data_IF_538410439875
#
_entry.id   IF_538410439875
#
_cell.length_a   1.000
_cell.length_b   1.000
_cell.length_c   1.000
_cell.angle_alpha   90.00
_cell.angle_beta   90.00
_cell.angle_gamma   90.00
#
_symmetry.space_group_name_H-M   'P 1'
#
loop_
_entity.id
_entity.type
_entity.pdbx_description
1 polymer ?
#
# COMPACT_ATOMS: atom_id res chain seq x y z
N UNK A 1 -63.64 -3.19 -1.95
CA UNK A 1 -63.01 -2.51 -1.49
C UNK A 1 -61.89 -3.14 -0.37
N UNK A 2 -62.68 -3.85 0.56
CA UNK A 2 -62.15 -5.12 1.81
C UNK A 2 -61.13 -6.25 0.92
N UNK A 3 -61.30 -6.73 -0.46
CA UNK A 3 -60.20 -7.05 -1.32
C UNK A 3 -59.52 -6.91 -1.85
N UNK A 4 -58.94 -5.67 -2.36
CA UNK A 4 -57.99 -5.17 -2.52
C UNK A 4 -57.25 -4.43 -2.12
N UNK A 5 -57.63 -3.70 -0.58
CA UNK A 5 -56.69 -3.77 0.63
C UNK A 5 -55.94 -5.12 0.78
N UNK A 6 -56.62 -5.95 1.03
CA UNK A 6 -56.12 -7.25 1.56
C UNK A 6 -54.71 -7.29 0.15
N UNK A 7 -55.32 -7.74 -1.35
CA UNK A 7 -54.38 -8.24 -2.12
C UNK A 7 -53.08 -7.00 -2.30
N UNK A 8 -53.27 -5.76 -2.30
CA UNK A 8 -52.22 -4.31 -1.61
C UNK A 8 -51.74 -5.11 -1.10
N UNK A 9 -51.68 -5.19 0.55
CA UNK A 9 -51.07 -5.94 1.85
C UNK A 9 -50.36 -7.03 1.22
N UNK A 10 -51.13 -7.92 0.57
CA UNK A 10 -50.26 -9.20 0.77
C UNK A 10 -49.05 -9.07 -0.87
N UNK A 11 -49.30 -8.24 -1.53
CA UNK A 11 -48.33 -7.44 -2.36
C UNK A 11 -47.00 -7.06 -1.58
N UNK A 12 -47.53 -6.41 -1.23
CA UNK A 12 -46.33 -4.83 -0.33
C UNK A 12 -45.59 -6.01 0.62
N UNK A 13 -46.31 -7.19 1.41
CA UNK A 13 -45.53 -8.27 2.11
C UNK A 13 -44.77 -8.71 1.46
N UNK A 14 -45.07 -9.36 0.10
CA UNK A 14 -43.80 -10.31 -0.67
C UNK A 14 -42.99 -9.23 -1.20
N UNK A 15 -43.16 -7.95 -1.43
CA UNK A 15 -42.25 -7.49 -2.45
C UNK A 15 -41.03 -7.60 -0.80
N UNK A 16 -41.12 -6.84 0.48
CA UNK A 16 -40.95 -6.30 1.28
C UNK A 16 -39.69 -7.88 1.54
N UNK A 17 -40.38 -9.19 1.59
CA UNK A 17 -39.60 -10.45 2.10
C UNK A 17 -38.34 -11.06 1.05
N UNK A 18 -38.94 -10.75 -0.49
CA UNK A 18 -38.06 -10.57 -1.43
C UNK A 18 -37.16 -9.57 -1.57
N UNK A 19 -37.25 -8.19 -0.67
CA UNK A 19 -35.77 -7.15 -0.58
C UNK A 19 -34.89 -7.43 0.34
N UNK A 20 -35.60 -7.92 1.54
CA UNK A 20 -34.74 -8.61 2.71
C UNK A 20 -33.86 -9.80 2.42
N UNK A 21 -34.51 -10.87 1.89
CA UNK A 21 -33.91 -12.20 1.38
C UNK A 21 -32.65 -11.66 0.32
N UNK A 22 -32.61 -10.80 -1.02
CA UNK A 22 -31.70 -10.15 -1.98
C UNK A 22 -30.32 -9.09 -0.76
N UNK A 23 -30.97 -8.59 0.14
CA UNK A 23 -30.22 -7.94 1.47
C UNK A 23 -29.64 -8.96 1.73
N UNK A 24 -30.19 -10.06 2.32
CA UNK A 24 -29.37 -11.12 3.23
C UNK A 24 -28.39 -11.79 2.54
N UNK A 25 -28.61 -12.03 1.06
CA UNK A 25 -28.17 -13.08 0.21
C UNK A 25 -26.77 -12.37 0.34
N UNK A 26 -26.63 -10.96 0.13
CA UNK A 26 -25.65 -9.91 -0.69
C UNK A 26 -24.92 -9.84 0.46
N UNK A 27 -25.53 -9.44 1.88
CA UNK A 27 -24.85 -9.13 3.11
C UNK A 27 -23.38 -10.54 3.05
N UNK A 28 -24.52 -11.71 2.90
CA UNK A 28 -23.58 -12.95 3.00
C UNK A 28 -22.52 -13.25 2.10
N UNK A 29 -23.10 -12.88 0.66
CA UNK A 29 -21.80 -13.10 -0.41
C UNK A 29 -20.56 -11.78 -0.25
N UNK A 30 -21.06 -10.61 0.28
CA UNK A 30 -19.79 -9.83 0.72
C UNK A 30 -19.24 -10.29 1.89
N UNK A 31 -19.65 -10.99 2.59
CA UNK A 31 -18.35 -11.78 3.81
C UNK A 31 -17.98 -12.83 3.52
N UNK A 32 -18.52 -13.83 2.61
CA UNK A 32 -17.39 -14.98 1.95
C UNK A 32 -16.34 -14.47 1.04
N UNK A 33 -16.63 -13.12 0.49
CA UNK A 33 -15.55 -12.24 -0.32
C UNK A 33 -14.32 -12.17 0.63
N UNK A 34 -15.01 -11.20 2.03
CA UNK A 34 -13.82 -10.97 2.69
C UNK A 34 -13.16 -11.66 3.67
N UNK A 35 -13.98 -12.72 3.81
CA UNK A 35 -13.31 -14.05 4.24
C UNK A 35 -12.22 -14.28 3.41
N UNK A 36 -12.21 -14.68 2.01
CA UNK A 36 -11.18 -14.63 0.96
C UNK A 36 -10.36 -14.14 1.38
N UNK A 37 -10.49 -13.06 0.83
CA UNK A 37 -9.59 -11.75 1.06
C UNK A 37 -8.30 -11.99 2.44
N UNK A 38 -9.21 -12.17 3.30
CA UNK A 38 -8.76 -12.25 4.94
C UNK A 38 -7.34 -13.29 4.67
N UNK A 39 -7.85 -14.71 4.19
CA UNK A 39 -6.99 -15.85 4.07
C UNK A 39 -6.05 -15.74 3.30
N UNK A 40 -6.37 -15.21 1.51
CA UNK A 40 -5.44 -15.05 0.73
C UNK A 40 -4.35 -14.06 1.21
N UNK A 41 -4.70 -12.82 1.93
CA UNK A 41 -3.70 -11.98 2.67
C UNK A 41 -2.63 -12.18 3.58
N UNK A 42 -3.21 -13.28 4.45
CA UNK A 42 -3.38 -13.82 5.61
C UNK A 42 -1.64 -14.80 5.20
N UNK A 43 -2.10 -15.92 4.24
CA UNK A 43 -1.35 -16.53 3.81
C UNK A 43 0.00 -16.18 2.86
N UNK A 44 -0.55 -15.37 1.84
CA UNK A 44 0.92 -14.86 0.94
C UNK A 44 1.08 -13.77 1.33
N UNK A 45 0.52 -13.08 2.25
CA UNK A 45 1.47 -11.47 2.13
C UNK A 45 2.08 -11.06 3.81
N UNK A 46 1.64 -12.66 4.37
CA UNK A 46 1.87 -12.54 6.46
C UNK A 46 3.42 -11.93 6.68
N UNK A 47 4.43 -11.73 5.76
CA UNK A 47 5.76 -11.36 6.12
C UNK A 47 5.52 -9.82 5.93
N UNK A 48 4.47 -9.08 5.56
CA UNK A 48 4.45 -7.20 5.14
C UNK A 48 3.94 -6.82 5.94
N UNK A 49 3.67 -6.11 6.71
CA UNK A 49 2.75 -5.45 7.73
C UNK A 49 1.61 -4.72 6.99
N UNK A 50 2.04 -3.98 5.58
CA UNK A 50 0.87 -3.56 4.76
C UNK A 50 -0.16 -4.62 4.35
N UNK A 51 -0.03 -5.60 3.86
CA UNK A 51 -0.40 -6.51 3.75
C UNK A 51 -1.39 -7.25 4.65
N UNK A 52 -0.82 -7.74 6.07
CA UNK A 52 -0.78 -8.10 7.10
C UNK A 52 -2.89 -6.88 7.70
N UNK A 53 -1.99 -5.58 7.77
CA UNK A 53 -3.34 -4.92 8.42
C UNK A 53 -4.32 -4.79 6.77
N UNK A 54 -4.16 -5.68 5.85
CA UNK A 54 -5.37 -5.27 5.05
C UNK A 54 -5.85 -6.82 5.12
N UNK A 55 -5.14 -7.84 5.62
CA UNK A 55 -5.87 -8.64 6.05
C UNK A 55 -6.50 -8.22 7.25
N UNK A 56 -6.25 -8.08 8.37
CA UNK A 56 -7.13 -7.83 9.54
C UNK A 56 -8.23 -6.85 8.95
N UNK A 57 -8.32 -5.79 8.45
CA UNK A 57 -9.85 -4.99 7.69
C UNK A 57 -10.43 -6.01 7.30
N UNK A 58 -10.24 -6.93 6.05
CA UNK A 58 -10.88 -7.55 5.82
C UNK A 58 -11.57 -8.59 6.74
N UNK A 59 -10.55 -9.16 7.49
CA UNK A 59 -11.02 -10.01 8.88
C UNK A 59 -12.10 -9.27 9.39
N UNK A 60 -12.28 -7.95 9.75
CA UNK A 60 -13.28 -7.27 10.42
C UNK A 60 -15.04 -6.80 9.70
N UNK A 61 -14.65 -6.90 8.45
CA UNK A 61 -15.87 -6.19 7.59
C UNK A 61 -16.07 -8.28 7.32
N UNK A 62 -15.75 -9.05 7.13
CA UNK A 62 -16.12 -9.82 7.22
C UNK A 62 -16.66 -10.58 8.17
N UNK A 63 -16.41 -10.58 9.83
CA UNK A 63 -17.14 -10.29 11.16
C UNK A 63 -18.17 -9.37 11.16
N UNK A 64 -18.30 -7.89 11.04
CA UNK A 64 -19.05 -7.56 10.63
C UNK A 64 -20.58 -7.74 9.78
N UNK A 65 -19.96 -7.97 8.61
CA UNK A 65 -20.89 -8.32 7.21
C UNK A 65 -22.01 -9.38 8.05
N UNK A 66 -20.93 -10.43 8.15
CA UNK A 66 -21.71 -11.68 8.59
C UNK A 66 -22.73 -11.18 9.79
N UNK A 67 -22.10 -10.65 10.72
CA UNK A 67 -23.40 -10.19 12.03
C UNK A 67 -24.44 -9.48 11.82
N UNK A 68 -23.72 -8.26 10.79
CA UNK A 68 -25.30 -7.61 9.50
C UNK A 68 -26.09 -8.56 8.89
N UNK A 69 -25.62 -9.49 8.24
CA UNK A 69 -26.67 -10.96 7.93
C UNK A 69 -27.48 -11.08 8.36
N UNK A 70 -27.21 -11.63 9.71
CA UNK A 70 -27.57 -12.54 11.11
C UNK A 70 -29.23 -11.83 11.55
N UNK A 71 -28.07 -10.73 11.73
CA UNK A 71 -29.60 -9.93 12.93
C UNK A 71 -30.24 -8.51 11.75
N UNK A 72 -30.11 -8.53 10.24
CA UNK A 72 -30.72 -7.78 9.13
C UNK A 72 -31.97 -7.43 9.30
N UNK A 73 -32.85 -8.21 9.99
CA UNK A 73 -34.56 -8.27 10.49
C UNK A 73 -34.05 -7.03 11.80
N UNK A 74 -33.93 -7.83 12.82
CA UNK A 74 -33.79 -6.84 13.64
C UNK A 74 -32.71 -5.21 13.81
N UNK A 75 -32.06 -5.31 12.98
CA UNK A 75 -31.50 -4.20 12.02
C UNK A 75 -32.20 -3.03 11.74
N UNK A 76 -33.17 -3.95 10.66
CA UNK A 76 -34.26 -3.16 10.17
C UNK A 76 -35.23 -2.21 10.71
N UNK A 77 -35.67 -3.41 12.10
CA UNK A 77 -36.81 -3.11 12.68
C UNK A 77 -36.28 -1.82 13.82
N UNK A 78 -35.03 -1.83 14.48
CA UNK A 78 -34.29 -1.35 15.24
C UNK A 78 -33.52 0.03 14.76
N UNK A 79 -34.10 1.47 14.49
CA UNK A 79 -33.45 2.42 14.01
C UNK A 79 -32.40 2.91 14.94
N UNK A 80 -31.27 2.40 14.17
CA UNK A 80 -29.84 2.63 15.41
C UNK A 80 -29.50 4.36 15.91
N UNK A 81 -30.78 5.52 14.91
CA UNK A 81 -30.44 6.48 15.00
C UNK A 81 -29.41 7.42 14.07
N UNK A 82 -28.75 8.38 14.27
CA UNK A 82 -27.75 9.45 13.29
C UNK A 82 -26.77 9.39 14.57
N UNK A 83 -25.39 8.44 13.23
CA UNK A 83 -24.22 8.80 14.03
C UNK A 83 -24.30 7.69 15.19
N UNK A 84 -24.61 6.27 14.94
CA UNK A 84 -24.08 5.12 16.00
C UNK A 84 -22.98 4.81 16.22
N UNK A 85 -22.65 4.88 17.67
CA UNK A 85 -21.42 4.99 17.84
C UNK A 85 -20.21 3.48 17.52
N UNK A 86 -21.28 2.32 17.53
CA UNK A 86 -20.45 1.25 17.07
C UNK A 86 -20.14 1.39 15.12
N UNK A 87 -20.64 2.27 14.58
CA UNK A 87 -20.75 2.78 13.41
C UNK A 87 -19.54 3.40 12.92
N UNK A 88 -19.19 4.30 14.00
CA UNK A 88 -18.23 5.41 14.03
C UNK A 88 -17.14 4.61 14.28
N UNK A 89 -16.81 3.96 15.11
CA UNK A 89 -15.76 3.05 15.87
C UNK A 89 -15.65 2.40 14.96
N UNK A 90 -16.29 1.16 14.03
CA UNK A 90 -15.64 0.32 12.91
C UNK A 90 -14.92 0.87 12.04
N UNK A 91 -15.96 2.73 11.07
CA UNK A 91 -15.09 3.45 10.39
C UNK A 91 -13.84 3.78 11.04
N UNK A 92 -13.44 4.19 12.08
CA UNK A 92 -12.42 4.80 12.77
C UNK A 92 -11.27 3.80 12.33
N UNK A 93 -11.53 2.39 12.81
CA UNK A 93 -10.48 1.61 13.37
C UNK A 93 -10.30 1.02 11.42
N UNK A 94 -10.69 1.07 10.26
CA UNK A 94 -10.98 0.46 9.10
C UNK A 94 -10.31 1.96 8.57
N UNK A 95 -10.46 3.02 9.16
CA UNK A 95 -9.90 4.15 7.74
C UNK A 95 -8.13 4.01 8.81
N UNK A 96 -8.17 3.72 9.91
CA UNK A 96 -6.87 3.35 10.21
C UNK A 96 -6.16 2.35 9.60
N UNK A 97 -6.50 0.97 10.00
CA UNK A 97 -5.76 -0.10 9.20
C UNK A 97 -5.59 0.27 7.75
N UNK A 98 -6.79 0.94 6.88
CA UNK A 98 -6.46 1.04 5.40
C UNK A 98 -5.38 1.97 4.93
N UNK A 99 -5.14 2.83 5.97
CA UNK A 99 -4.32 3.96 5.78
C UNK A 99 -2.78 3.85 5.89
N UNK A 100 -2.47 2.70 6.62
CA UNK A 100 -1.21 2.29 6.54
C UNK A 100 -1.07 1.28 4.87
N UNK A 101 -1.54 0.98 4.04
CA UNK A 101 -1.41 -0.38 2.93
C UNK A 101 -0.54 1.46 2.42
N UNK A 102 -1.29 2.43 1.95
CA UNK A 102 -0.76 3.67 1.19
C UNK A 102 0.75 4.13 1.80
N UNK A 103 0.80 4.29 2.64
CA UNK A 103 1.66 4.99 3.72
C UNK A 103 2.83 4.01 3.57
N UNK A 104 2.42 2.85 3.60
CA UNK A 104 3.69 2.02 3.81
C UNK A 104 4.56 1.68 2.40
N UNK A 105 3.37 1.74 1.38
CA UNK A 105 4.07 1.63 -0.21
C UNK A 105 4.90 2.89 -0.59
N UNK A 106 4.18 4.48 -0.31
CA UNK A 106 5.32 5.30 -0.59
C UNK A 106 6.05 5.67 0.07
N UNK A 107 6.11 5.36 1.55
CA UNK A 107 6.93 5.47 2.13
C UNK A 107 7.67 4.45 3.03
N UNK A 108 8.74 3.42 2.43
CA UNK A 108 9.20 1.80 2.97
C UNK A 108 9.88 2.55 4.35
N UNK A 109 9.66 1.49 5.10
CA UNK A 109 10.24 1.44 5.97
C UNK A 109 9.72 2.94 7.00
N UNK A 110 8.85 3.46 6.75
CA UNK A 110 7.91 4.60 7.95
C UNK A 110 7.38 3.80 8.78
N UNK A 111 6.38 3.23 8.57
CA UNK A 111 6.13 2.60 9.52
C UNK A 111 6.20 0.85 9.59
N UNK A 112 7.42 1.34 10.79
CA UNK A 112 8.23 0.16 11.98
C UNK A 112 7.47 0.39 12.88
N UNK A 113 7.24 -1.03 13.97
CA UNK A 113 5.87 -1.76 14.51
C UNK A 113 5.54 -0.48 15.68
N UNK A 114 6.95 0.35 16.09
CA UNK A 114 6.82 1.51 17.13
C UNK A 114 5.80 2.96 16.20
N UNK A 115 6.03 3.01 15.37
CA UNK A 115 5.52 4.01 14.61
C UNK A 115 3.79 3.54 14.47
N UNK A 116 3.72 2.57 14.32
CA UNK A 116 2.40 2.37 14.33
C UNK A 116 1.32 2.37 15.43
N UNK A 117 2.29 1.68 16.60
CA UNK A 117 1.60 2.23 17.74
C UNK A 117 1.57 3.19 17.88
N UNK A 118 2.67 4.48 17.88
CA UNK A 118 2.48 6.10 17.81
C UNK A 118 1.07 6.73 17.06
N UNK A 119 1.46 6.12 15.93
CA UNK A 119 0.43 6.63 15.33
C UNK A 119 -0.86 6.29 15.29
N UNK A 120 -1.34 4.78 15.60
CA UNK A 120 -2.83 4.41 16.71
C UNK A 120 -3.39 5.18 18.29
N UNK A 121 -2.30 5.86 18.64
CA UNK A 121 -2.41 6.29 19.73
C UNK A 121 -3.84 7.28 20.03
N UNK A 122 -4.32 8.02 19.23
CA UNK A 122 -5.40 8.78 19.51
C UNK A 122 -6.55 8.28 19.17
N UNK A 123 -6.47 6.62 18.70
CA UNK A 123 -7.39 5.77 18.51
C UNK A 123 -8.10 5.44 20.16
N UNK A 124 -6.84 4.84 20.26
CA UNK A 124 -6.02 3.85 22.04
C UNK A 124 -6.65 5.07 22.94
N UNK A 125 -6.54 6.71 22.92
CA UNK A 125 -6.96 7.42 24.11
C UNK A 125 -8.40 7.48 24.03
N UNK A 126 -8.65 7.40 22.54
CA UNK A 126 -10.43 7.36 22.67
C UNK A 126 -11.59 6.55 23.04
N UNK A 127 -11.00 5.45 22.45
CA UNK A 127 -11.36 3.91 23.00
C UNK A 127 -11.48 3.69 24.43
N UNK A 128 -10.01 4.31 24.95
CA UNK A 128 -10.06 3.94 26.77
C UNK A 128 -10.82 4.80 26.94
N UNK A 129 -11.59 6.30 26.51
CA UNK A 129 -11.82 7.26 27.58
C UNK A 129 -13.35 6.66 27.00
N UNK A 130 -13.98 6.19 25.93
CA UNK A 130 -15.33 5.71 25.54
C UNK A 130 -15.91 4.07 25.97
N UNK A 131 -14.43 3.49 26.83
CA UNK A 131 -14.84 2.18 27.45
C UNK A 131 -15.03 2.50 29.21
N UNK A 132 -14.10 3.88 29.87
CA UNK A 132 -13.88 4.41 30.70
C UNK A 132 -15.81 4.94 30.97
N UNK A 133 -15.56 5.63 29.98
CA UNK A 133 -17.16 6.48 29.78
C UNK A 133 -18.62 5.21 29.94
N UNK A 134 -18.82 4.22 29.68
CA UNK A 134 -19.55 3.18 29.77
C UNK A 134 -19.28 2.69 30.81
N UNK A 135 -17.86 2.28 31.55
CA UNK A 135 -17.94 1.61 32.84
C UNK A 135 -18.32 2.62 33.80
N UNK A 136 -18.26 3.85 33.42
CA UNK A 136 -19.04 4.96 34.85
C UNK A 136 -20.48 4.98 34.36
N UNK A 137 -21.03 3.93 33.77
CA UNK A 137 -22.45 3.78 33.61
C UNK A 137 -23.30 5.07 32.72
N UNK A 138 -22.30 6.06 31.52
CA UNK A 138 -22.89 6.96 30.83
C UNK A 138 -23.52 6.20 29.69
N UNK A 139 -24.98 6.71 29.51
CA UNK A 139 -25.81 5.55 28.55
C UNK A 139 -25.02 6.40 27.16
N UNK A 140 -26.08 5.50 26.03
CA UNK A 140 -25.67 5.94 24.85
C UNK A 140 -26.93 6.68 24.34
N UNK A 141 -27.07 8.27 23.75
CA UNK A 141 -27.75 8.98 23.35
C UNK A 141 -28.10 8.91 22.27
N UNK A 142 -29.67 8.27 22.14
CA UNK A 142 -30.17 7.76 20.80
C UNK A 142 -30.13 9.47 19.83
N UNK A 143 -29.89 9.23 18.89
CA UNK A 143 -29.93 10.84 18.20
C UNK A 143 -30.97 10.74 17.09
N UNK A 144 -32.28 11.04 16.74
CA UNK A 144 -32.94 10.67 15.56
C UNK A 144 -32.97 12.29 14.69
N UNK A 145 -33.05 12.86 15.44
CA UNK A 145 -33.12 14.48 14.63
C UNK A 145 -31.80 15.22 14.72
N UNK A 146 -31.67 16.67 13.94
CA UNK A 146 -30.54 17.48 13.84
C UNK A 146 -31.04 17.95 15.51
N UNK A 147 -32.27 18.24 15.54
CA UNK A 147 -32.28 18.98 17.06
C UNK A 147 -31.74 18.35 18.05
N UNK A 148 -32.02 16.65 18.21
CA UNK A 148 -31.36 16.24 19.05
C UNK A 148 -30.06 16.15 19.33
N UNK A 149 -29.16 16.51 18.04
CA UNK A 149 -27.73 16.21 17.76
C UNK A 149 -27.40 17.94 18.39
N UNK A 150 -27.80 18.77 18.04
CA UNK A 150 -27.69 20.23 18.68
C UNK A 150 -27.77 20.17 19.75
N UNK A 151 -28.99 20.32 20.60
CA UNK A 151 -29.41 20.34 22.30
C UNK A 151 -28.41 19.11 22.78
N UNK A 152 -28.05 17.96 22.40
CA UNK A 152 -27.19 17.23 23.33
C UNK A 152 -25.59 17.17 22.87
N UNK A 153 -25.15 18.41 22.23
CA UNK A 153 -23.40 18.74 21.67
C UNK A 153 -22.58 18.72 22.36
N UNK A 154 -22.95 19.05 23.69
CA UNK A 154 -21.81 19.06 24.93
C UNK A 154 -21.93 18.00 26.05
N UNK A 155 -22.72 16.69 25.50
CA UNK A 155 -22.21 15.56 25.89
C UNK A 155 -21.47 14.58 25.79
N UNK A 156 -21.00 13.82 26.44
CA UNK A 156 -19.63 13.16 26.54
C UNK A 156 -19.69 11.96 25.52
N UNK A 157 -21.02 11.53 25.51
CA UNK A 157 -21.15 10.58 24.69
C UNK A 157 -21.19 11.21 23.03
N UNK A 158 -21.65 12.50 22.58
CA UNK A 158 -21.52 13.49 21.05
C UNK A 158 -20.41 13.91 20.80
N UNK A 159 -19.51 14.27 21.77
CA UNK A 159 -18.03 14.56 21.60
C UNK A 159 -17.55 13.41 21.52
N UNK A 160 -17.56 12.21 22.12
CA UNK A 160 -16.69 11.05 21.27
C UNK A 160 -17.14 10.89 19.85
N UNK A 161 -18.25 10.36 19.69
CA UNK A 161 -18.63 10.80 17.91
C UNK A 161 -18.01 11.50 17.05
N UNK A 162 -18.26 12.76 17.56
CA UNK A 162 -17.56 13.99 16.37
C UNK A 162 -16.05 14.09 16.56
N UNK A 163 -15.26 13.17 17.45
CA UNK A 163 -13.97 12.59 17.68
C UNK A 163 -13.61 11.93 17.01
N UNK A 164 -14.71 10.51 16.66
CA UNK A 164 -14.19 9.25 16.39
C UNK A 164 -14.35 9.88 14.81
N UNK A 165 -15.19 10.84 14.14
CA UNK A 165 -15.50 10.62 12.82
C UNK A 165 -14.46 12.07 12.66
N UNK A 166 -13.84 12.95 13.46
CA UNK A 166 -12.92 13.82 13.03
C UNK A 166 -10.97 13.23 12.83
N UNK A 167 -10.92 11.50 13.52
CA UNK A 167 -9.75 11.08 13.42
C UNK A 167 -10.02 10.36 12.22
N UNK A 168 -11.57 10.26 12.02
CA UNK A 168 -11.84 8.96 10.47
C UNK A 168 -11.23 10.04 9.46
N UNK A 169 -11.36 10.84 9.13
CA UNK A 169 -11.19 12.60 8.06
C UNK A 169 -9.28 12.14 8.51
N UNK A 170 -8.88 12.51 9.90
CA UNK A 170 -7.75 12.63 9.71
C UNK A 170 -6.94 11.72 9.48
N UNK A 171 -7.27 10.32 9.39
CA UNK A 171 -6.27 9.28 8.93
C UNK A 171 -6.26 9.36 7.19
N UNK A 172 -7.72 9.27 6.37
CA UNK A 172 -7.71 9.84 4.99
C UNK A 172 -7.32 10.66 4.94
N UNK A 173 -7.07 12.05 5.45
CA UNK A 173 -6.19 13.20 4.94
C UNK A 173 -4.74 12.79 5.13
N UNK A 174 -4.35 12.38 6.17
CA UNK A 174 -2.58 11.81 6.23
C UNK A 174 -2.57 10.57 4.96
N UNK A 175 -3.60 10.26 4.02
CA UNK A 175 -2.83 9.45 3.21
C UNK A 175 -2.12 10.05 2.19
N UNK A 176 -2.85 11.43 1.90
CA UNK A 176 -2.39 12.27 0.76
C UNK A 176 -1.07 12.82 1.58
N UNK A 177 -1.43 13.90 2.56
CA UNK A 177 -0.32 14.41 3.44
C UNK A 177 0.79 14.35 3.86
N UNK A 178 0.91 12.87 4.06
CA UNK A 178 2.34 12.68 4.66
C UNK A 178 3.53 12.04 3.15
N UNK A 179 2.95 11.69 2.73
CA UNK A 179 3.68 11.15 1.70
C UNK A 179 4.08 12.29 0.99
N UNK A 180 3.24 13.16 0.66
CA UNK A 180 3.19 14.72 0.10
C UNK A 180 4.49 15.45 0.60
N UNK A 181 4.80 15.11 2.50
CA UNK A 181 5.53 16.23 3.18
C UNK A 181 7.22 15.74 3.19
N UNK A 182 6.62 13.84 3.37
CA UNK A 182 8.06 13.36 3.51
C UNK A 182 8.83 12.65 2.56
N UNK A 183 8.40 12.86 1.29
CA UNK A 183 8.90 12.27 -0.22
C UNK A 183 8.58 13.23 -1.31
N UNK A 184 9.63 14.30 -1.09
CA UNK A 184 9.58 15.13 -1.84
C UNK A 184 9.50 14.25 -3.28
N UNK A 185 10.08 13.59 -3.65
CA UNK A 185 10.90 12.36 -4.82
C UNK A 185 10.82 10.75 -4.62
N UNK A 186 9.34 10.91 -4.02
CA UNK A 186 8.67 8.79 -4.19
C UNK A 186 7.67 8.90 -5.64
N UNK A 187 8.33 8.39 -6.07
CA UNK A 187 7.01 7.63 -7.43
C UNK A 187 6.03 6.91 -6.55
N UNK A 188 5.23 7.70 -6.31
CA UNK A 188 3.73 6.82 -6.03
C UNK A 188 3.25 5.96 -7.10
N UNK A 189 2.96 4.79 -7.41
CA UNK A 189 2.42 3.79 -8.38
C UNK A 189 1.19 4.29 -8.52
N UNK A 190 0.44 4.95 -9.95
CA UNK A 190 -0.52 5.73 -10.22
C UNK A 190 -2.10 4.60 -9.74
N UNK A 191 -1.96 3.54 -9.73
CA UNK A 191 -3.11 2.43 -9.16
C UNK A 191 -3.58 3.16 -7.50
N UNK A 192 -1.95 3.43 -6.56
CA UNK A 192 -2.45 4.11 -5.39
C UNK A 192 -3.59 5.45 -5.40
N UNK A 193 -2.90 6.63 -6.02
CA UNK A 193 -3.55 7.24 -6.19
C UNK A 193 -5.00 7.27 -5.94
N UNK A 194 -5.01 6.54 -7.07
CA UNK A 194 -6.92 5.92 -7.32
C UNK A 194 -7.22 5.34 -6.65
N UNK A 195 -6.80 4.32 -5.75
CA UNK A 195 -6.86 3.62 -4.36
C UNK A 195 -7.65 4.91 -3.25
N UNK A 196 -6.65 5.97 -2.75
CA UNK A 196 -6.59 6.73 -1.84
C UNK A 196 -8.08 7.63 -1.82
N UNK A 197 -8.24 7.79 -3.44
CA UNK A 197 -9.18 8.71 -3.94
C UNK A 197 -10.69 7.61 -3.74
N UNK A 198 -10.65 6.50 -4.33
CA UNK A 198 -11.76 5.63 -4.05
C UNK A 198 -12.07 5.34 -2.14
N UNK A 199 -10.91 5.44 -1.68
CA UNK A 199 -10.69 5.68 0.19
C UNK A 199 -12.23 7.04 0.41
N UNK A 200 -10.82 7.75 0.06
CA UNK A 200 -12.02 9.35 0.65
C UNK A 200 -13.30 9.22 0.29
N UNK A 201 -13.66 8.83 -1.34
CA UNK A 201 -15.20 8.99 -1.71
C UNK A 201 -15.94 7.94 -0.69
N UNK A 202 -14.89 6.32 -0.31
CA UNK A 202 -15.82 5.57 0.42
C UNK A 202 -16.37 5.44 2.02
N UNK A 203 -15.67 6.81 2.52
CA UNK A 203 -15.61 7.21 3.83
C UNK A 203 -16.93 8.24 3.96
N UNK A 204 -16.49 9.05 2.85
CA UNK A 204 -17.85 9.73 2.67
C UNK A 204 -19.06 9.30 2.32
N UNK A 205 -19.13 8.36 1.39
CA UNK A 205 -20.35 7.62 1.24
C UNK A 205 -21.00 6.78 2.83
N UNK A 206 -19.65 6.04 3.21
CA UNK A 206 -20.41 5.72 4.96
C UNK A 206 -20.52 6.63 5.95
N UNK A 207 -20.39 8.12 5.89
CA UNK A 207 -20.49 8.96 6.61
C UNK A 207 -21.79 9.44 6.34
N UNK A 208 -22.73 9.73 5.47
CA UNK A 208 -23.93 9.51 5.13
C UNK A 208 -24.76 8.97 5.23
N UNK A 209 -24.40 7.43 4.81
CA UNK A 209 -25.28 5.85 5.28
C UNK A 209 -25.40 5.89 6.80
N UNK A 210 -24.27 6.61 7.56
CA UNK A 210 -24.31 6.33 8.64
C UNK A 210 -25.00 7.71 9.57
N UNK A 211 -25.03 8.69 8.78
CA UNK A 211 -26.14 9.65 9.20
C UNK A 211 -27.80 9.23 8.78
N UNK A 212 -28.05 8.83 7.44
CA UNK A 212 -28.64 8.36 6.80
C UNK A 212 -29.37 7.25 6.68
N UNK A 213 -29.42 6.24 7.97
CA UNK A 213 -29.42 5.03 7.79
C UNK A 213 -30.41 4.26 7.17
N UNK A 214 -29.81 3.87 5.85
CA UNK A 214 -30.84 2.53 5.44
C UNK A 214 -30.35 1.47 5.05
N UNK A 215 -31.01 0.16 5.48
CA UNK A 215 -30.16 -0.96 5.07
C UNK A 215 -29.97 -1.78 3.92
N UNK A 216 -30.73 -0.71 2.78
CA UNK A 216 -30.48 -1.26 1.32
C UNK A 216 -29.08 -0.47 0.93
N UNK A 217 -28.99 0.73 1.46
CA UNK A 217 -27.64 2.01 1.21
C UNK A 217 -26.69 1.24 1.95
N UNK A 218 -26.66 0.67 2.91
CA UNK A 218 -25.51 -0.22 3.64
C UNK A 218 -25.39 -1.04 2.80
N UNK A 219 -26.10 -2.20 2.85
CA UNK A 219 -25.72 -3.05 1.39
C UNK A 219 -24.90 -2.70 0.25
N UNK A 220 -25.79 -1.61 -0.46
CA UNK A 220 -24.66 -0.66 -1.85
C UNK A 220 -23.21 -0.80 -1.02
N UNK A 221 -22.79 0.02 -0.02
CA UNK A 221 -21.99 0.39 0.44
C UNK A 221 -21.31 -0.71 0.77
N UNK A 222 -21.55 -1.58 1.44
CA UNK A 222 -20.62 -2.80 1.39
C UNK A 222 -20.15 -3.68 0.31
N UNK A 223 -21.01 -3.70 -0.78
CA UNK A 223 -20.62 -4.08 -2.34
C UNK A 223 -19.51 -3.43 -2.83
N UNK A 224 -19.87 -2.26 -2.84
CA UNK A 224 -19.25 -1.29 -3.56
C UNK A 224 -17.10 -0.94 -2.66
N UNK A 225 -17.72 -1.61 -1.12
CA UNK A 225 -16.04 -1.39 -0.31
C UNK A 225 -15.57 -2.95 -0.66
N UNK A 226 -16.35 -3.82 -0.97
CA UNK A 226 -16.31 -5.17 -1.16
C UNK A 226 -15.48 -5.25 -2.59
N UNK A 227 -15.76 -4.91 -3.83
CA UNK A 227 -15.17 -4.59 -4.96
C UNK A 227 -13.91 -3.85 -4.55
N UNK A 228 -14.00 -2.60 -4.08
CA UNK A 228 -13.01 -1.84 -4.05
C UNK A 228 -11.55 -2.91 -3.03
N UNK A 229 -11.70 -3.47 -2.18
CA UNK A 229 -10.86 -4.43 -1.46
C UNK A 229 -10.21 -5.56 -2.51
N UNK A 230 -11.16 -5.96 -3.15
CA UNK A 230 -11.26 -7.07 -4.49
C UNK A 230 -10.08 -6.96 -5.62
N UNK A 231 -10.35 -5.25 -5.57
CA UNK A 231 -9.39 -4.78 -6.71
C UNK A 231 -7.92 -4.76 -6.20
N UNK A 232 -7.80 -4.48 -4.89
CA UNK A 232 -6.63 -4.14 -4.27
C UNK A 232 -6.17 -5.65 -3.80
N UNK A 233 -6.48 -6.55 -3.13
CA UNK A 233 -6.15 -7.69 -3.71
C UNK A 233 -5.48 -8.11 -4.87
N UNK A 234 -6.25 -8.19 -5.75
CA UNK A 234 -5.48 -8.30 -7.28
C UNK A 234 -4.28 -7.88 -7.56
N UNK A 235 -4.55 -6.68 -7.03
CA UNK A 235 -3.03 -5.36 -7.59
C UNK A 235 -1.80 -5.88 -6.57
N UNK A 236 -2.36 -6.28 -5.46
CA UNK A 236 -1.34 -6.94 -4.44
C UNK A 236 -0.78 -7.63 -4.58
N UNK A 237 -1.63 -9.44 -5.24
CA UNK A 237 -1.23 -10.28 -5.94
C UNK A 237 -0.19 -10.09 -7.23
N UNK A 238 -0.65 -9.18 -8.16
CA UNK A 238 0.26 -9.04 -9.30
C UNK A 238 1.99 -8.49 -9.00
N UNK A 239 1.42 -7.54 -8.03
CA UNK A 239 2.79 -6.70 -7.76
C UNK A 239 3.83 -8.11 -6.28
N UNK A 240 3.13 -8.97 -5.72
CA UNK A 240 3.99 -9.73 -5.30
C UNK A 240 4.52 -10.78 -5.95
N UNK A 241 3.41 -11.43 -7.37
CA UNK A 241 3.80 -12.74 -8.22
C UNK A 241 5.07 -11.74 -9.05
N UNK A 242 5.10 -10.24 -9.41
CA UNK A 242 6.47 -9.86 -10.18
C UNK A 242 7.55 -9.77 -9.64
N UNK A 243 7.30 -9.86 -8.20
CA UNK A 243 8.68 -9.73 -7.24
C UNK A 243 9.08 -11.65 -6.74
N UNK A 244 8.39 -12.34 -7.19
CA UNK A 244 8.52 -13.47 -7.06
C UNK A 244 9.54 -13.99 -7.95
N UNK A 245 10.64 -14.36 -7.72
CA UNK A 245 11.55 -15.06 -9.11
C UNK A 245 10.72 -16.30 -9.81
N UNK A 246 10.76 -15.71 -10.83
CA UNK A 246 10.16 -17.04 -11.74
C UNK A 246 10.85 -18.01 -11.78
N UNK A 247 10.45 -19.44 -11.25
CA UNK A 247 10.89 -20.71 -11.40
C UNK A 247 11.27 -20.38 -12.95
N UNK A 248 12.78 -20.78 -12.91
CA UNK A 248 13.37 -21.15 -14.15
C UNK A 248 12.97 -22.73 -14.52
N UNK A 249 11.87 -23.07 -15.11
CA UNK A 249 11.83 -24.53 -15.61
C UNK A 249 13.21 -24.33 -16.32
N UNK A 250 14.20 -25.26 -15.48
CA UNK A 250 15.06 -25.72 -15.85
C UNK A 250 14.97 -27.44 -15.99
N UNK A 251 14.40 -28.06 -17.52
CA UNK A 251 14.31 -29.24 -17.53
C UNK A 251 15.84 -29.56 -17.41
N UNK A 252 16.37 -30.48 -15.95
CA UNK A 252 16.83 -31.10 -16.29
C UNK A 252 16.28 -32.19 -14.67
N UNK A 253 16.36 -33.10 -14.65
CA UNK A 253 16.43 -34.15 -14.12
C UNK A 253 16.91 -34.57 -12.72
N UNK A 254 15.88 -34.89 -12.03
CA UNK A 254 15.60 -35.41 -10.86
C UNK A 254 16.81 -35.79 -10.57
N UNK A 255 16.95 -35.34 -8.92
CA UNK A 255 18.97 -35.72 -8.62
C UNK A 255 17.87 -35.49 -6.38
N UNK A 256 18.12 -36.47 -5.59
CA UNK A 256 17.60 -36.14 -4.45
C UNK A 256 17.86 -35.68 -2.93
N UNK A 257 17.36 -34.81 -2.58
CA UNK A 257 17.70 -33.79 -1.84
C UNK A 257 18.26 -34.49 -0.47
N UNK A 258 19.62 -33.78 -0.11
CA UNK A 258 20.32 -34.19 0.68
C UNK A 258 19.84 -32.35 1.43
N UNK A 259 19.68 -32.49 3.12
CA UNK A 259 19.32 -31.45 3.82
C UNK A 259 21.21 -30.76 3.85
N UNK A 260 20.82 -29.78 3.27
CA UNK A 260 22.41 -28.95 3.76
C UNK A 260 22.08 -26.96 4.23
N UNK A 261 22.27 -26.50 5.26
CA UNK A 261 22.21 -25.01 5.13
C UNK A 261 22.98 -24.45 4.25
N UNK A 262 24.09 -25.09 3.69
CA UNK A 262 24.80 -24.16 2.53
C UNK A 262 23.97 -23.99 1.43
N UNK A 263 23.01 -24.99 0.76
CA UNK A 263 22.18 -24.69 -0.07
C UNK A 263 21.38 -23.51 -0.20
N UNK A 264 21.00 -22.67 0.59
CA UNK A 264 20.12 -21.77 0.67
C UNK A 264 21.21 -20.57 0.71
N UNK A 265 22.74 -20.49 0.62
CA UNK A 265 23.17 -19.58 0.94
C UNK A 265 23.63 -19.63 -0.53
N UNK A 266 24.13 -20.45 -1.38
CA UNK A 266 24.47 -21.00 -2.88
C UNK A 266 23.08 -20.05 -3.81
N UNK A 267 22.00 -20.54 -3.76
CA UNK A 267 20.70 -20.56 -4.15
C UNK A 267 20.40 -18.91 -4.00
N UNK A 268 20.88 -18.26 -3.03
CA UNK A 268 20.65 -16.69 -2.77
C UNK A 268 21.97 -16.11 -4.17
N UNK A 269 23.35 -16.49 -3.95
CA UNK A 269 24.33 -16.23 -4.66
C UNK A 269 23.84 -16.35 -6.02
N UNK A 270 23.33 -17.77 -6.88
CA UNK A 270 22.75 -17.76 -7.70
C UNK A 270 21.74 -17.03 -8.21
N UNK A 271 20.92 -16.58 -7.21
CA UNK A 271 19.60 -15.24 -7.95
C UNK A 271 20.83 -13.62 -8.16
N UNK A 272 21.55 -13.77 -6.67
CA UNK A 272 22.01 -12.03 -7.20
C UNK A 272 23.23 -12.20 -8.53
N UNK A 273 23.35 -13.52 -9.15
CA UNK A 273 24.23 -13.51 -10.18
C UNK A 273 23.64 -13.71 -11.54
N UNK A 274 22.74 -14.06 -11.30
CA UNK A 274 21.44 -13.81 -12.41
C UNK A 274 21.09 -12.57 -12.74
N UNK A 275 20.47 -11.96 -11.71
CA UNK A 275 19.92 -10.27 -11.46
C UNK A 275 20.94 -9.54 -11.73
N UNK A 276 22.42 -9.86 -11.39
CA UNK A 276 23.48 -8.94 -11.80
C UNK A 276 23.88 -8.95 -13.59
N UNK A 277 23.66 -10.24 -14.02
CA UNK A 277 24.04 -10.40 -15.31
C UNK A 277 23.11 -9.93 -15.88
N UNK A 278 21.79 -9.87 -15.87
CA UNK A 278 20.83 -9.46 -16.51
C UNK A 278 21.03 -7.15 -16.29
N UNK A 279 21.30 -6.98 -15.26
CA UNK A 279 21.66 -5.59 -15.15
C UNK A 279 22.70 -4.81 -16.12
N UNK A 280 23.70 -6.00 -15.82
CA UNK A 280 24.76 -5.88 -16.54
C UNK A 280 24.61 -5.93 -18.43
N UNK A 281 24.01 -6.93 -18.64
CA UNK A 281 23.44 -6.45 -20.35
C UNK A 281 22.94 -5.41 -20.44
N UNK A 282 21.80 -4.92 -19.63
CA UNK A 282 21.19 -3.67 -20.02
C UNK A 282 22.17 -2.69 -19.95
N UNK A 283 23.33 -2.69 -19.27
CA UNK A 283 24.01 -1.32 -19.23
C UNK A 283 25.20 -1.30 -20.35
N UNK A 284 25.70 -2.30 -20.55
CA UNK A 284 26.35 -2.89 -21.82
C UNK A 284 25.35 -2.01 -23.16
N UNK A 285 23.79 -2.35 -23.48
CA UNK A 285 23.40 -2.25 -24.25
C UNK A 285 22.80 -0.91 -24.51
N UNK A 286 22.43 -0.32 -23.38
CA UNK A 286 21.80 1.10 -23.15
C UNK A 286 23.10 2.20 -23.08
N UNK A 287 24.15 2.78 -23.78
CA UNK A 287 24.84 3.01 -23.27
C UNK A 287 24.36 4.83 -23.65
N UNK A 288 23.22 5.14 -24.23
CA UNK A 288 23.45 6.61 -24.29
C UNK A 288 22.12 6.48 -22.94
N UNK A 289 21.57 5.90 -22.48
CA UNK A 289 20.60 6.16 -21.19
C UNK A 289 21.62 6.59 -20.68
N UNK A 290 22.65 5.55 -19.85
CA UNK A 290 23.46 5.95 -18.70
C UNK A 290 24.63 7.14 -18.98
N UNK A 291 24.83 7.41 -19.86
CA UNK A 291 25.32 8.58 -20.39
C UNK A 291 24.83 9.48 -19.94
N UNK A 292 23.77 9.67 -19.83
CA UNK A 292 23.00 11.53 -19.42
C UNK A 292 23.50 11.07 -18.01
N UNK A 293 23.72 12.45 -17.59
CA UNK A 293 24.22 13.11 -15.95
C UNK A 293 23.10 12.91 -15.32
N UNK A 294 21.73 12.78 -15.55
CA UNK A 294 21.02 12.90 -14.67
C UNK A 294 20.41 10.96 -14.74
N UNK A 295 21.16 10.19 -15.16
CA UNK A 295 21.06 9.06 -14.96
C UNK A 295 21.69 8.48 -13.38
N UNK A 296 20.67 7.79 -12.46
CA UNK A 296 21.48 7.12 -11.71
C UNK A 296 20.53 6.12 -10.96
N UNK A 297 20.98 5.20 -10.08
CA UNK A 297 20.27 4.14 -9.31
C UNK A 297 18.77 3.87 -9.48
N UNK A 298 17.85 4.87 -9.46
CA UNK A 298 16.39 5.17 -9.31
C UNK A 298 16.12 5.00 -10.93
N UNK A 299 16.65 5.32 -12.05
CA UNK A 299 16.35 4.99 -13.18
C UNK A 299 16.79 3.69 -13.66
N UNK A 300 17.93 3.09 -13.31
CA UNK A 300 18.69 1.70 -13.43
C UNK A 300 17.56 0.93 -13.07
N UNK A 301 17.09 0.85 -11.57
CA UNK A 301 15.75 0.17 -10.96
C UNK A 301 14.72 0.32 -12.17
N UNK A 302 14.30 1.40 -12.11
CA UNK A 302 12.97 1.25 -13.14
C UNK A 302 13.24 0.45 -14.71
N UNK A 303 14.55 0.94 -15.13
CA UNK A 303 15.04 0.08 -16.34
C UNK A 303 15.31 -1.19 -16.37
N UNK A 304 15.60 -1.77 -15.28
CA UNK A 304 15.38 -3.43 -15.29
C UNK A 304 14.72 -4.19 -14.85
N UNK A 305 14.25 -3.45 -14.32
CA UNK A 305 12.47 -3.78 -13.29
C UNK A 305 12.92 -4.62 -11.79
N UNK A 306 13.99 -4.20 -11.27
CA UNK A 306 14.18 -4.46 -9.25
C UNK A 306 14.18 -3.53 -8.62
N UNK A 307 13.86 -3.91 -7.51
CA UNK A 307 13.78 -2.65 -6.49
C UNK A 307 15.40 -2.61 -6.09
N UNK A 308 15.23 -1.14 -5.51
CA UNK A 308 16.47 -0.87 -5.35
C UNK A 308 17.33 -1.82 -4.11
N UNK A 309 16.63 -2.46 -3.31
CA UNK A 309 17.33 -3.61 -2.28
C UNK A 309 17.87 -4.58 -3.66
N UNK A 310 17.29 -4.89 -4.16
CA UNK A 310 17.66 -6.31 -5.29
C UNK A 310 18.77 -5.96 -5.99
N UNK A 311 18.94 -4.73 -6.72
CA UNK A 311 20.06 -4.31 -7.33
C UNK A 311 21.21 -4.10 -6.73
N UNK A 312 20.69 -3.34 -5.40
CA UNK A 312 22.02 -3.07 -4.56
C UNK A 312 22.60 -4.45 -3.98
N UNK A 313 22.07 -5.57 -3.85
CA UNK A 313 22.34 -6.72 -3.53
C UNK A 313 23.02 -7.55 -4.43
N UNK A 314 22.51 -7.22 -5.64
CA UNK A 314 23.21 -8.04 -6.72
C UNK A 314 24.88 -7.31 -7.44
N UNK A 315 24.84 -6.27 -7.21
CA UNK A 315 26.29 -5.48 -7.40
C UNK A 315 27.02 -5.51 -6.32
N UNK A 316 26.62 -5.39 -5.01
CA UNK A 316 27.45 -5.86 -3.84
C UNK A 316 27.69 -7.17 -3.96
N UNK A 317 27.09 -7.94 -4.75
CA UNK A 317 28.21 -9.65 -4.65
C UNK A 317 28.78 -9.54 -6.02
N UNK A 318 28.91 -8.66 -6.41
CA UNK A 318 30.32 -8.42 -7.65
C UNK A 318 31.46 -7.43 -6.88
N UNK A 319 31.21 -7.54 -5.99
CA UNK A 319 32.53 -6.47 -5.24
C UNK A 319 32.42 -4.84 -5.66
N UNK A 320 31.03 -4.80 -5.75
CA UNK A 320 30.82 -2.98 -6.10
C UNK A 320 30.06 -2.13 -4.08
N UNK A 321 30.76 -1.76 -4.21
CA UNK A 321 30.02 -0.99 -2.83
C UNK A 321 28.40 -0.38 -2.78
N UNK A 322 28.14 0.19 -4.14
CA UNK A 322 27.13 0.46 -4.30
C UNK A 322 26.54 0.65 -5.51
N UNK A 323 25.41 0.84 -6.11
CA UNK A 323 25.25 0.84 -7.43
C UNK A 323 25.72 2.67 -8.00
N UNK A 324 26.15 3.55 -7.50
CA UNK A 324 26.49 4.29 -8.13
C UNK A 324 27.93 4.26 -8.05
N UNK A 325 29.21 3.59 -7.52
CA UNK A 325 30.11 2.31 -8.30
C UNK A 325 30.04 2.05 -9.41
N UNK A 326 28.86 1.29 -9.29
CA UNK A 326 29.05 0.24 -10.35
C UNK A 326 28.52 1.39 -11.72
N UNK A 327 27.73 2.29 -11.41
CA UNK A 327 27.40 2.66 -13.02
C UNK A 327 28.80 3.99 -13.22
N UNK A 328 29.36 4.69 -12.12
CA UNK A 328 30.51 5.51 -11.94
C UNK A 328 31.79 4.33 -13.09
N UNK A 329 31.62 2.90 -12.56
CA UNK A 329 32.45 2.29 -13.35
C UNK A 329 32.38 2.15 -14.93
N UNK A 330 31.17 2.41 -15.46
CA UNK A 330 30.98 2.22 -16.50
C UNK A 330 31.45 3.42 -17.73
N UNK A 331 31.14 4.76 -16.48
CA UNK A 331 31.61 6.41 -17.23
C UNK A 331 32.79 6.05 -16.97
N UNK A 332 33.55 5.75 -16.24
CA UNK A 332 34.94 5.70 -16.36
C UNK A 332 35.91 5.04 -17.86
N UNK A 333 34.79 3.59 -17.79
CA UNK A 333 35.78 3.09 -18.81
C UNK A 333 35.32 3.38 -19.88
N UNK A 334 34.65 4.32 -20.30
CA UNK A 334 33.74 4.89 -21.29
C UNK A 334 35.10 6.59 -21.27
N UNK A 335 34.83 7.06 -20.52
CA UNK A 335 35.99 7.72 -20.81
C UNK A 335 37.35 7.46 -21.27
N UNK A 336 38.20 6.36 -20.49
CA UNK A 336 39.24 5.86 -21.39
C UNK A 336 38.93 5.89 -22.75
N UNK A 337 37.74 4.97 -23.19
CA UNK A 337 37.29 4.86 -25.15
C UNK A 337 37.60 6.35 -25.34
N UNK A 338 36.66 7.34 -25.32
CA UNK A 338 37.33 8.56 -25.56
C UNK A 338 38.37 9.58 -25.45
N UNK A 339 39.02 8.84 -24.56
CA UNK A 339 40.66 9.76 -24.22
C UNK A 339 41.26 9.07 -25.05
N UNK A 340 41.40 7.26 -25.51
CA UNK A 340 42.09 6.42 -26.49
C UNK A 340 41.48 7.06 -27.98
N UNK A 341 40.62 7.61 -28.10
CA UNK A 341 40.32 8.27 -29.40
C UNK A 341 40.73 9.40 -29.64
N UNK A 342 40.94 10.24 -28.86
CA UNK A 342 41.22 11.57 -28.93
C UNK A 342 39.97 11.94 -29.22
N UNK A 343 39.35 12.03 -28.56
CA UNK A 343 38.08 12.18 -28.64
C UNK A 343 37.75 13.41 -26.99
N UNK A 344 38.73 13.68 -26.48
CA UNK A 344 38.47 14.68 -25.05
C UNK A 344 39.86 15.50 -25.62
N UNK A 345 39.52 16.82 -25.61
CA UNK A 345 40.60 17.57 -25.93
C UNK A 345 41.06 18.53 -24.88
N UNK A 346 39.61 18.99 -24.08
CA UNK A 346 39.47 19.58 -22.53
C UNK A 346 38.46 19.03 -21.54
N UNK A 347 38.72 18.89 -20.57
CA UNK A 347 38.33 19.00 -19.38
C UNK A 347 37.14 18.83 -19.19
N UNK A 348 36.60 19.98 -19.70
CA UNK A 348 35.01 19.61 -20.38
C UNK A 348 34.44 18.87 -20.82
N UNK A 349 35.13 18.08 -22.11
CA UNK A 349 35.03 17.27 -23.25
C UNK A 349 34.49 15.73 -21.91
N UNK A 350 35.14 15.49 -20.85
CA UNK A 350 34.99 14.60 -20.00
C UNK A 350 33.32 14.84 -19.62
N UNK A 351 32.66 15.11 -18.98
CA UNK A 351 31.63 15.27 -18.68
C UNK A 351 30.83 14.33 -19.55
N UNK A 352 30.70 14.64 -21.12
CA UNK A 352 30.21 13.83 -22.20
C UNK A 352 30.30 12.24 -22.18
N UNK A 353 30.74 11.96 -20.59
CA UNK A 353 30.99 10.64 -20.59
C UNK A 353 29.91 9.95 -19.44
N UNK A 354 28.75 11.48 -19.27
CA UNK A 354 27.66 10.84 -18.18
C UNK A 354 28.09 11.46 -16.90
N UNK A 355 29.03 12.26 -16.93
CA UNK A 355 29.11 13.10 -15.59
C UNK A 355 28.62 14.26 -15.67
N UNK A 356 28.35 14.99 -14.32
CA UNK A 356 27.63 16.14 -13.60
C UNK A 356 28.10 17.27 -13.82
N UNK A 357 29.78 17.08 -13.18
CA UNK A 357 30.37 18.08 -12.58
C UNK A 357 32.02 17.18 -13.36
N UNK A 358 32.96 18.16 -13.51
CA UNK A 358 34.51 17.64 -13.63
C UNK A 358 35.13 17.20 -12.06
N UNK A 359 34.48 18.00 -11.17
CA UNK A 359 35.27 16.91 -9.65
C UNK A 359 34.43 15.43 -9.54
N UNK A 360 33.40 15.29 -9.93
CA UNK A 360 33.09 14.23 -9.96
C UNK A 360 33.83 13.43 -10.93
N UNK A 361 33.72 13.78 -11.91
CA UNK A 361 34.81 13.12 -12.83
C UNK A 361 36.03 12.47 -12.07
N UNK A 362 36.52 13.19 -11.36
CA UNK A 362 38.33 13.29 -10.71
C UNK A 362 38.34 12.49 -9.59
N UNK A 363 37.20 12.66 -9.37
CA UNK A 363 36.47 11.50 -7.97
C UNK A 363 35.99 10.17 -8.33
N UNK A 364 35.58 9.85 -9.34
CA UNK A 364 35.17 8.45 -9.50
C UNK A 364 36.57 7.82 -10.71
N UNK A 365 37.08 8.61 -11.59
CA UNK A 365 38.45 8.19 -11.91
C UNK A 365 39.35 7.76 -10.42
N UNK A 366 40.08 8.58 -10.27
CA UNK A 366 40.82 7.96 -8.64
C UNK A 366 40.26 6.53 -8.06
N UNK A 367 38.92 6.54 -7.84
CA UNK A 367 38.15 5.39 -7.20
C UNK A 367 37.85 4.31 -7.80
N UNK A 368 38.13 4.33 -9.15
CA UNK A 368 37.97 3.09 -10.22
C UNK A 368 39.88 3.22 -10.54
N UNK A 369 40.12 3.94 -11.13
CA UNK A 369 41.22 3.01 -11.84
C UNK A 369 42.76 3.81 -10.56
N UNK A 370 42.79 3.76 -9.43
CA UNK A 370 43.30 4.11 -8.71
C UNK A 370 44.72 5.31 -8.98
N UNK A 371 44.66 6.27 -9.66
CA UNK A 371 45.51 7.69 -10.34
C UNK A 371 44.35 8.35 -11.17
N UNK A 372 44.95 9.50 -10.64
CA UNK A 372 44.26 10.72 -10.86
C UNK A 372 44.46 10.92 -12.61
N UNK A 373 43.12 11.66 -12.53
CA UNK A 373 42.54 11.70 -14.10
C UNK A 373 43.64 12.78 -14.90
N UNK A 374 44.28 13.43 -14.15
CA UNK A 374 45.33 14.53 -14.52
C UNK A 374 46.46 13.77 -15.14
N UNK A 375 47.33 12.71 -13.99
CA UNK A 375 48.31 11.85 -14.23
C UNK A 375 48.11 11.03 -15.54
N UNK A 376 46.76 10.62 -15.80
CA UNK A 376 46.40 9.37 -16.85
C UNK A 376 46.50 10.38 -18.23
N UNK A 377 46.02 11.91 -18.27
CA UNK A 377 45.52 12.45 -19.22
C UNK A 377 47.32 12.43 -19.89
N UNK A 378 47.74 13.14 -18.89
CA UNK A 378 49.23 12.85 -18.79
C UNK A 378 50.72 12.08 -19.76
N UNK A 379 49.86 11.10 -19.14
CA UNK A 379 50.92 9.32 -19.86
C UNK A 379 49.98 9.14 -20.93
N UNK A 380 48.96 9.81 -21.68
CA UNK A 380 48.59 9.77 -23.00
C UNK A 380 48.66 10.29 -23.80
N UNK A 381 48.63 11.77 -23.63
CA UNK A 381 48.99 13.54 -24.52
C UNK A 381 50.72 13.07 -24.18
#
# INVERSE_FOLDING_TARGET
MQFYLKHLTLQTKKTNDMSESVIFMTLGGSAIVHFVITCVMGLFARHRVQYLCLAWVNGIFFATTLVTSFFSQAIAEGDPGILHPAMLLALLCACYLQSIYPLNISMPGFLQWERMWRYARPILVLLAIYIGAALMGSRIVYIYTAKDLVGNILSSDILMRLCALGLSIYYIVNIFLLPHRMARHANVPGYLLGYCVAMGLSVVFYTYVAIFFNLTLLAIYIVLFTILNLYLMFRTLETLALQMPRPVISEVAEIPAEENKDAEQDDFNEANLHRFQRINFWMQNHKNEWKESTFGRDRLCQEVGYNRHLVLQSVRSQGFNNVHDYISSFRVAELKRMISRGEVKTLSDTLSAGFGTIQTVRACFLKVEGITLDEYLKSRL
#
